data_IF_809750304997
#
_entry.id   IF_809750304997
#
_cell.length_a   1.000
_cell.length_b   1.000
_cell.length_c   1.000
_cell.angle_alpha   90.00
_cell.angle_beta   90.00
_cell.angle_gamma   90.00
#
_symmetry.space_group_name_H-M   'P 1'
#
loop_
_entity.id
_entity.type
_entity.pdbx_description
1 polymer ?
#
# COMPACT_ATOMS: atom_id res chain seq x y z
N UNK A 1 -15.36 -5.27 3.67
CA UNK A 1 -16.83 -4.85 4.53
C UNK A 1 -17.89 -4.83 3.54
N UNK A 2 -18.86 -5.54 3.38
CA UNK A 2 -19.79 -5.86 2.64
C UNK A 2 -21.22 -5.17 3.55
N UNK A 3 -21.15 -3.82 2.48
CA UNK A 3 -22.24 -3.13 3.11
C UNK A 3 -22.75 -2.03 4.22
N UNK A 4 -21.90 -1.51 4.64
CA UNK A 4 -21.75 -0.46 5.20
C UNK A 4 -21.30 0.58 4.62
N UNK A 5 -21.98 1.89 4.80
CA UNK A 5 -21.74 3.15 4.34
C UNK A 5 -20.61 3.37 5.19
N UNK A 6 -18.95 3.48 4.64
CA UNK A 6 -18.35 4.45 5.24
C UNK A 6 -18.57 6.00 5.77
N UNK A 7 -19.63 6.24 5.20
CA UNK A 7 -20.00 8.02 5.65
C UNK A 7 -20.86 7.54 6.83
N UNK A 8 -21.90 7.02 7.05
CA UNK A 8 -22.81 6.69 8.20
C UNK A 8 -21.65 6.36 9.39
N UNK A 9 -20.81 5.09 9.28
CA UNK A 9 -19.82 4.56 10.37
C UNK A 9 -18.54 6.29 10.84
N UNK A 10 -18.28 6.97 10.26
CA UNK A 10 -17.28 7.79 10.89
C UNK A 10 -18.54 9.16 11.23
N UNK A 11 -19.50 9.42 10.51
CA UNK A 11 -20.45 10.53 11.27
C UNK A 11 -21.06 9.86 12.60
N UNK A 12 -21.23 8.32 12.87
CA UNK A 12 -21.40 8.09 14.42
C UNK A 12 -20.16 7.39 15.24
N UNK A 13 -19.20 7.71 14.43
CA UNK A 13 -17.86 7.39 15.72
C UNK A 13 -16.69 8.93 15.23
N UNK A 14 -17.05 9.55 14.88
CA UNK A 14 -16.06 10.70 14.57
C UNK A 14 -14.95 10.51 14.09
N UNK A 15 -13.70 11.51 13.61
CA UNK A 15 -12.67 10.96 12.81
C UNK A 15 -11.44 10.09 13.92
N UNK A 16 -11.49 10.74 15.04
CA UNK A 16 -11.08 10.04 15.92
C UNK A 16 -11.04 8.46 15.97
N UNK A 17 -12.58 8.38 16.22
CA UNK A 17 -12.64 7.24 16.47
C UNK A 17 -13.07 5.99 15.31
N UNK A 18 -13.39 6.57 14.43
CA UNK A 18 -13.09 6.09 13.61
C UNK A 18 -11.61 5.56 12.65
N UNK A 19 -10.73 6.17 12.80
CA UNK A 19 -9.45 5.73 12.34
C UNK A 19 -9.34 4.88 13.52
N UNK A 20 -9.43 4.88 15.31
CA UNK A 20 -8.94 3.38 15.93
C UNK A 20 -9.41 2.29 15.60
N UNK A 21 -10.67 2.59 15.40
CA UNK A 21 -11.16 1.20 15.14
C UNK A 21 -10.99 0.66 13.74
N UNK A 22 -10.48 1.26 12.43
CA UNK A 22 -10.35 1.02 11.79
C UNK A 22 -8.44 0.39 11.55
N UNK A 23 -7.87 0.67 12.45
CA UNK A 23 -6.66 0.47 13.19
C UNK A 23 -6.50 -1.06 14.01
N UNK A 24 -7.93 -0.75 14.79
CA UNK A 24 -7.66 -2.10 15.19
C UNK A 24 -8.38 -3.60 14.34
N UNK A 25 -9.30 -3.43 13.35
CA UNK A 25 -9.99 -3.88 12.74
C UNK A 25 -8.93 -4.37 11.68
N UNK A 26 -7.86 -3.58 10.96
CA UNK A 26 -6.53 -4.19 10.07
C UNK A 26 -5.70 -4.60 10.89
N UNK A 27 -5.56 -4.26 12.27
CA UNK A 27 -4.63 -4.78 12.96
C UNK A 27 -5.35 -6.57 13.24
N UNK A 28 -6.39 -6.64 13.52
CA UNK A 28 -7.05 -8.43 13.68
C UNK A 28 -7.46 -8.69 12.87
N UNK A 29 -6.85 -8.59 11.38
CA UNK A 29 -7.15 -9.01 10.48
C UNK A 29 -8.71 -9.24 10.05
N UNK A 30 -9.52 -8.69 10.14
CA UNK A 30 -10.57 -8.70 10.39
C UNK A 30 -11.18 -7.90 8.71
N UNK A 31 -10.37 -6.97 8.54
CA UNK A 31 -10.31 -6.32 7.02
C UNK A 31 -9.10 -6.76 6.61
N UNK A 32 -9.34 -6.59 5.08
CA UNK A 32 -8.37 -5.98 4.07
C UNK A 32 -7.86 -4.92 3.55
N UNK A 33 -7.01 -4.44 3.26
CA UNK A 33 -6.84 -2.88 2.29
C UNK A 33 -7.96 -3.20 1.15
N UNK A 34 -7.53 -4.41 0.59
CA UNK A 34 -8.70 -4.71 -0.72
C UNK A 34 -10.20 -4.37 -0.27
N UNK A 35 -10.20 -4.51 0.84
CA UNK A 35 -11.96 -3.82 1.43
C UNK A 35 -12.07 -2.80 0.75
N UNK A 36 -11.53 -1.79 1.05
CA UNK A 36 -11.64 -0.40 0.99
C UNK A 36 -11.29 0.32 -0.51
N UNK A 37 -12.60 1.04 -0.50
CA UNK A 37 -12.36 2.32 -1.80
C UNK A 37 -12.29 3.23 -1.77
N UNK A 38 -10.73 3.85 -2.12
CA UNK A 38 -10.27 5.05 -1.76
C UNK A 38 -11.04 5.84 -2.57
N UNK A 39 -11.81 6.36 -3.64
CA UNK A 39 -13.51 6.97 -4.14
C UNK A 39 -14.08 7.45 -2.75
N UNK A 40 -14.94 6.03 -2.49
CA UNK A 40 -15.75 6.09 -1.07
C UNK A 40 -14.84 6.38 0.59
N UNK A 41 -13.75 6.19 0.39
CA UNK A 41 -13.34 7.13 1.37
C UNK A 41 -13.01 8.83 1.66
N UNK A 42 -12.46 9.30 -0.15
CA UNK A 42 -12.28 10.46 -0.08
C UNK A 42 -14.17 11.35 -0.24
N UNK A 43 -15.04 10.75 -0.37
CA UNK A 43 -16.15 10.99 -0.47
C UNK A 43 -17.08 10.83 0.72
N UNK A 44 -16.50 10.15 1.25
CA UNK A 44 -17.05 10.38 3.17
C UNK A 44 -16.06 11.34 3.68
N UNK A 45 -15.30 12.02 3.59
CA UNK A 45 -14.46 12.72 4.04
C UNK A 45 -14.88 14.30 3.11
N UNK A 46 -15.42 13.97 2.16
CA UNK A 46 -15.86 15.20 1.75
C UNK A 46 -14.73 16.24 0.82
N UNK A 47 -13.42 15.25 0.28
CA UNK A 47 -12.11 15.89 -0.08
C UNK A 47 -12.58 16.12 -1.52
N UNK A 48 -13.13 14.91 -2.33
CA UNK A 48 -13.29 14.51 -3.73
C UNK A 48 -13.38 16.16 -4.54
N UNK A 49 -13.80 17.43 -4.36
CA UNK A 49 -13.65 18.61 -5.03
C UNK A 49 -12.18 19.19 -4.71
N UNK A 50 -11.82 19.19 -3.63
CA UNK A 50 -10.73 19.43 -3.19
C UNK A 50 -9.45 19.15 -3.54
N UNK A 51 -9.55 17.70 -3.91
CA UNK A 51 -8.35 16.58 -3.79
C UNK A 51 -6.91 16.81 -4.62
N UNK A 52 -7.33 17.81 -5.91
CA UNK A 52 -6.10 18.39 -6.00
C UNK A 52 -5.43 19.45 -5.59
N UNK A 53 -5.96 20.57 -4.70
CA UNK A 53 -5.27 21.02 -3.82
C UNK A 53 -4.83 20.74 -2.56
N UNK A 54 -5.22 19.05 -2.13
CA UNK A 54 -4.30 18.84 -0.57
C UNK A 54 -3.13 18.54 -1.15
N UNK A 55 -2.88 19.50 0.33
CA UNK A 55 -1.15 19.19 0.29
C UNK A 55 -0.22 17.66 0.26
N UNK A 56 0.58 17.92 -0.15
CA UNK A 56 1.26 16.35 0.13
C UNK A 56 0.98 16.46 1.99
N UNK A 57 1.00 15.24 2.21
CA UNK A 57 1.53 14.92 3.55
C UNK A 57 2.80 14.79 3.35
N UNK A 58 2.77 15.27 4.82
CA UNK A 58 4.77 15.18 5.23
C UNK A 58 4.22 14.58 6.54
N UNK A 59 5.02 13.55 7.17
CA UNK A 59 5.17 12.71 8.23
C UNK A 59 5.84 13.68 9.62
N UNK A 60 6.08 14.76 9.32
CA UNK A 60 6.77 15.63 10.45
C UNK A 60 5.43 16.53 11.26
N UNK A 61 4.38 16.34 9.82
CA UNK A 61 2.95 16.77 11.18
C UNK A 61 2.63 16.02 12.03
N UNK A 62 1.86 17.37 13.00
CA UNK A 62 1.59 17.09 14.52
C UNK A 62 0.95 15.24 14.73
N UNK A 63 1.07 15.27 15.61
CA UNK A 63 0.54 13.42 16.46
C UNK A 63 -0.70 13.29 15.63
N UNK A 64 -1.28 12.27 15.47
CA UNK A 64 -2.21 11.84 14.55
C UNK A 64 -3.49 11.99 15.62
N UNK A 65 -3.51 11.52 16.79
CA UNK A 65 -4.69 12.20 18.04
C UNK A 65 -4.96 13.95 17.95
N UNK A 66 -4.03 14.77 17.70
CA UNK A 66 -4.10 16.20 17.18
C UNK A 66 -4.60 16.45 16.20
N UNK A 67 -4.31 15.98 15.32
CA UNK A 67 -4.64 16.06 14.18
C UNK A 67 -6.48 15.63 13.80
N UNK A 68 -7.07 14.44 14.51
CA UNK A 68 -8.12 13.72 14.05
C UNK A 68 -9.10 14.50 14.76
N UNK A 69 -8.78 15.31 16.26
CA UNK A 69 -9.92 16.25 17.29
C UNK A 69 -10.20 16.89 16.52
N UNK A 70 -11.75 17.12 16.39
CA UNK A 70 -13.06 17.43 16.12
C UNK A 70 -12.76 19.33 16.15
N UNK A 71 -12.09 19.84 16.73
CA UNK A 71 -11.80 21.07 17.44
C UNK A 71 -10.52 21.62 16.31
N UNK A 72 -9.93 20.56 15.44
CA UNK A 72 -9.18 20.55 14.32
C UNK A 72 -9.71 21.40 12.83
N UNK A 73 -9.34 22.46 12.20
CA UNK A 73 -9.88 23.28 11.29
C UNK A 73 -9.62 22.23 9.79
N UNK A 74 -10.48 21.39 9.01
CA UNK A 74 -10.49 20.32 7.97
C UNK A 74 -9.73 18.63 8.74
N UNK A 75 -10.57 18.85 9.83
CA UNK A 75 -10.40 17.38 10.66
C UNK A 75 -10.46 16.11 9.25
N UNK A 76 -11.23 16.42 8.41
CA UNK A 76 -11.74 15.23 7.14
C UNK A 76 -10.85 15.06 6.81
N UNK A 77 -9.94 16.57 6.00
CA UNK A 77 -8.73 16.62 4.87
C UNK A 77 -7.81 15.40 5.88
N UNK A 78 -7.60 15.71 6.98
CA UNK A 78 -6.61 15.21 7.73
C UNK A 78 -7.09 13.71 7.83
N UNK A 79 -8.03 13.03 8.13
CA UNK A 79 -8.08 12.36 8.34
C UNK A 79 -8.27 10.96 6.79
N UNK A 80 -8.66 11.87 5.73
CA UNK A 80 -8.29 11.22 4.49
C UNK A 80 -6.57 11.07 4.31
N UNK A 81 -5.99 11.79 4.27
CA UNK A 81 -4.69 11.41 4.80
C UNK A 81 -4.03 10.08 5.51
N UNK A 82 -4.68 10.40 6.93
CA UNK A 82 -4.06 9.59 7.96
C UNK A 82 -4.54 8.19 7.86
N UNK A 83 -5.49 7.95 6.69
CA UNK A 83 -5.98 6.71 6.86
C UNK A 83 -5.77 6.17 5.39
N UNK A 84 -5.79 6.69 4.21
CA UNK A 84 -5.09 6.61 3.34
C UNK A 84 -3.65 5.79 3.14
N UNK A 85 -2.44 7.22 4.24
CA UNK A 85 -1.38 6.65 4.78
C UNK A 85 -1.36 5.04 4.99
N UNK A 86 -2.17 5.05 5.93
CA UNK A 86 -2.28 3.50 6.94
C UNK A 86 -2.59 2.45 6.02
N UNK A 87 -3.48 2.48 4.62
CA UNK A 87 -3.81 1.55 4.30
C UNK A 87 -2.61 1.29 3.21
N UNK A 88 -1.70 2.57 2.42
CA UNK A 88 -0.58 2.02 1.56
C UNK A 88 0.71 1.67 2.11
N UNK A 89 0.45 1.80 3.47
CA UNK A 89 1.70 1.41 4.34
C UNK A 89 1.82 0.09 4.22
N UNK A 90 0.50 -0.39 4.95
CA UNK A 90 0.52 -1.41 5.33
C UNK A 90 0.59 -2.73 3.47
N UNK A 91 -0.06 -2.24 2.64
CA UNK A 91 0.11 -2.99 1.75
C UNK A 91 1.16 -2.70 0.86
N UNK A 92 2.14 -1.51 1.15
CA UNK A 92 3.54 -1.88 1.02
C UNK A 92 4.29 -2.88 1.73
N UNK A 93 3.79 -3.08 3.54
CA UNK A 93 4.47 -3.86 4.22
C UNK A 93 3.99 -5.47 3.66
N UNK A 94 3.08 -5.93 3.49
CA UNK A 94 2.17 -7.11 2.67
C UNK A 94 3.14 -6.90 1.43
N UNK A 95 3.77 -6.41 0.74
CA UNK A 95 4.13 -6.42 -1.14
C UNK A 95 5.52 -6.95 -0.32
N UNK A 96 6.40 -6.08 0.80
CA UNK A 96 7.94 -6.77 1.08
C UNK A 96 7.77 -7.86 1.45
N UNK A 97 6.79 -8.70 1.91
CA UNK A 97 6.61 -9.94 3.02
C UNK A 97 5.99 -10.52 1.97
N UNK A 98 5.74 -10.69 0.65
CA UNK A 98 5.24 -11.45 -0.43
C UNK A 98 6.81 -12.38 -0.80
N UNK A 99 6.73 -13.57 0.13
CA UNK A 99 7.48 -14.54 -0.17
C UNK A 99 7.50 -15.13 -1.49
N UNK A 100 6.21 -14.84 -2.15
CA UNK A 100 5.73 -15.50 -3.40
C UNK A 100 6.84 -15.19 -5.13
N UNK A 101 7.58 -15.03 -4.68
CA UNK A 101 8.70 -15.32 -5.42
C UNK A 101 9.05 -13.79 -6.55
N UNK A 102 9.97 -13.48 -7.40
CA UNK A 102 10.74 -12.60 -7.73
C UNK A 102 9.13 -11.57 -8.89
N UNK A 103 9.39 -10.42 -8.67
CA UNK A 103 8.30 -10.25 -9.51
C UNK A 103 8.52 -9.80 -11.13
N UNK A 104 9.99 -10.64 -11.31
CA UNK A 104 9.86 -10.82 -12.57
C UNK A 104 9.33 -12.17 -13.04
N UNK A 105 9.47 -13.34 -12.28
CA UNK A 105 8.81 -14.88 -12.34
C UNK A 105 7.02 -14.54 -12.76
N UNK A 106 6.42 -13.25 -12.46
CA UNK A 106 4.88 -12.76 -12.86
C UNK A 106 4.91 -12.08 -14.13
N UNK A 107 5.97 -12.00 -13.75
CA UNK A 107 5.80 -10.52 -15.62
C UNK A 107 6.48 -11.71 -17.10
N UNK A 108 6.85 -12.89 -16.84
CA UNK A 108 7.44 -13.54 -18.05
C UNK A 108 6.47 -15.18 -17.59
N UNK A 109 6.22 -15.32 -18.90
CA UNK A 109 5.49 -17.25 -19.12
C UNK A 109 6.65 -17.87 -18.92
N UNK A 110 6.85 -18.43 -18.34
CA UNK A 110 7.55 -20.02 -18.30
C UNK A 110 6.93 -20.99 -19.46
N UNK A 111 7.71 -21.47 -20.64
CA UNK A 111 7.24 -22.25 -21.40
C UNK A 111 8.32 -23.41 -21.65
N UNK A 112 7.78 -24.39 -20.80
CA UNK A 112 8.56 -25.55 -20.87
C UNK A 112 9.29 -26.26 -22.50
N UNK A 113 10.37 -25.82 -22.58
CA UNK A 113 10.90 -26.80 -23.58
C UNK A 113 11.33 -27.89 -22.96
N UNK A 114 10.72 -28.97 -23.82
CA UNK A 114 10.99 -30.74 -24.06
C UNK A 114 12.62 -31.00 -23.86
N UNK A 115 13.53 -30.00 -25.10
CA UNK A 115 14.82 -30.03 -25.84
C UNK A 115 15.79 -30.36 -24.44
N UNK A 116 16.48 -31.47 -24.63
CA UNK A 116 17.13 -31.49 -23.14
C UNK A 116 18.61 -30.47 -23.08
N UNK A 117 19.01 -29.90 -24.40
CA UNK A 117 19.89 -29.53 -24.75
C UNK A 117 20.41 -28.77 -25.58
N UNK A 118 19.19 -27.48 -25.67
CA UNK A 118 19.65 -26.25 -27.04
C UNK A 118 20.63 -25.44 -26.24
N UNK A 119 21.32 -24.91 -27.08
CA UNK A 119 22.11 -23.76 -26.75
C UNK A 119 21.56 -22.46 -27.29
N UNK A 120 20.99 -21.70 -26.71
CA UNK A 120 20.62 -20.50 -27.15
C UNK A 120 21.69 -19.38 -27.19
N UNK A 121 22.23 -19.16 -28.73
CA UNK A 121 23.49 -17.75 -28.12
C UNK A 121 22.67 -16.92 -27.54
N UNK A 122 23.52 -16.12 -27.23
CA UNK A 122 23.31 -15.23 -26.07
C UNK A 122 22.85 -14.74 -24.82
N UNK A 123 22.65 -15.70 -23.70
CA UNK A 123 21.91 -16.65 -22.90
C UNK A 123 23.34 -17.36 -22.11
N UNK A 124 23.84 -16.88 -21.59
CA UNK A 124 24.98 -17.49 -20.38
C UNK A 124 24.99 -17.57 -18.82
N UNK A 125 23.58 -16.33 -18.00
CA UNK A 125 23.39 -16.41 -16.92
C UNK A 125 21.77 -17.93 -16.84
N UNK A 126 22.51 -18.60 -16.34
CA UNK A 126 21.68 -19.60 -15.72
C UNK A 126 21.50 -19.21 -14.66
N UNK A 127 22.43 -17.86 -13.64
CA UNK A 127 22.05 -17.67 -12.49
C UNK A 127 20.82 -17.16 -12.31
N UNK A 128 20.38 -17.29 -11.27
CA UNK A 128 18.66 -16.43 -10.77
C UNK A 128 18.76 -15.06 -10.22
N UNK A 129 18.28 -14.19 -10.04
CA UNK A 129 18.56 -12.62 -9.31
C UNK A 129 19.34 -13.32 -8.07
N UNK A 130 20.65 -12.39 -7.96
CA UNK A 130 21.29 -12.48 -6.58
C UNK A 130 20.86 -11.60 -5.99
N UNK A 131 20.38 -12.24 -4.31
CA UNK A 131 20.16 -11.39 -3.29
C UNK A 131 20.68 -10.12 -2.97
N UNK A 132 20.17 -8.77 -2.61
CA UNK A 132 21.29 -7.97 -1.81
C UNK A 132 20.61 -7.52 -1.27
N UNK A 133 20.73 -7.65 0.09
CA UNK A 133 20.64 -6.69 1.57
C UNK A 133 20.26 -5.28 1.53
N UNK A 134 19.37 -4.67 1.80
CA UNK A 134 19.01 -3.26 1.93
C UNK A 134 20.80 -2.45 2.46
N UNK A 135 20.61 -1.63 1.25
CA UNK A 135 22.15 -0.50 1.91
C UNK A 135 23.04 -1.19 1.21
N UNK A 136 23.57 -2.34 0.17
CA UNK A 136 24.38 -2.89 -0.16
C UNK A 136 24.55 -2.76 -1.44
N UNK A 137 25.78 -1.94 -2.42
CA UNK A 137 26.25 -2.53 -3.56
C UNK A 137 25.17 -3.37 -4.17
N UNK A 138 24.56 -3.12 -5.37
CA UNK A 138 24.27 -4.24 -6.57
C UNK A 138 25.54 -4.37 -7.44
N UNK A 139 25.56 -5.60 -7.43
CA UNK A 139 26.35 -6.72 -7.97
C UNK A 139 26.11 -6.02 -9.59
N UNK A 140 27.01 -5.65 -9.95
CA UNK A 140 27.56 -4.89 -11.15
C UNK A 140 27.22 -6.78 -12.47
N UNK A 141 26.06 -6.50 -13.26
CA UNK A 141 26.29 -7.49 -14.01
C UNK A 141 27.03 -7.61 -15.39
N UNK A 142 28.46 -8.29 -15.44
CA UNK A 142 29.42 -7.99 -16.12
C UNK A 142 28.32 -8.93 -17.41
N UNK A 143 28.62 -9.07 -18.61
CA UNK A 143 28.09 -9.45 -19.99
C UNK A 143 29.34 -9.88 -20.33
N UNK A 144 30.05 -11.26 -20.12
CA UNK A 144 31.11 -12.10 -20.58
C UNK A 144 30.79 -13.22 -21.55
#
# INVERSE_FOLDING_TARGET
MQGTSLKGLMESLGAEGFYHKLCTLLNEKQLSVDDFSYFELAEACGVLPQLRRLREWSPESAPVTTLLRESNPGVNTSLFQVVTGELIGRKVIEGYEDAGGFIGDKLVMVMPSRVRNSKIAGFRALSGPAEVSEGHPYEESTFE
#
